data_IF_749740308489
#
_entry.id   IF_749740308489
#
_cell.length_a   1.000
_cell.length_b   1.000
_cell.length_c   1.000
_cell.angle_alpha   90.00
_cell.angle_beta   90.00
_cell.angle_gamma   90.00
#
_symmetry.space_group_name_H-M   'P 1'
#
loop_
_entity.id
_entity.type
_entity.pdbx_description
1 polymer ?
#
# COMPACT_ATOMS: atom_id res chain seq x y z
N UNK A 1 16.77 -16.71 -22.74
CA UNK A 1 15.62 -16.65 -21.51
C UNK A 1 15.42 -15.33 -21.54
N UNK A 2 14.55 -14.29 -22.12
CA UNK A 2 14.45 -13.08 -20.97
C UNK A 2 13.00 -13.30 -20.44
N UNK A 3 12.68 -13.38 -19.09
CA UNK A 3 11.30 -13.44 -18.76
C UNK A 3 10.14 -12.09 -18.69
N UNK A 4 9.68 -12.97 -20.26
CA UNK A 4 7.79 -12.64 -20.56
C UNK A 4 7.51 -11.57 -19.50
N UNK A 5 6.95 -10.54 -19.98
CA UNK A 5 6.82 -9.15 -18.58
C UNK A 5 6.13 -9.59 -17.54
N UNK A 6 7.05 -8.94 -16.74
CA UNK A 6 6.49 -8.88 -15.37
C UNK A 6 5.36 -7.54 -15.74
N UNK A 7 4.15 -7.81 -15.43
CA UNK A 7 3.17 -6.48 -15.64
C UNK A 7 3.53 -5.28 -15.01
N UNK A 8 2.81 -4.60 -15.78
CA UNK A 8 2.88 -3.17 -14.92
C UNK A 8 2.75 -2.82 -13.60
N UNK A 9 1.76 -3.23 -12.79
CA UNK A 9 1.12 -3.62 -11.89
C UNK A 9 2.02 -4.23 -10.84
N UNK A 10 2.42 -5.57 -11.04
CA UNK A 10 3.60 -6.24 -10.21
C UNK A 10 5.07 -5.74 -10.22
N UNK A 11 5.47 -4.86 -11.06
CA UNK A 11 6.32 -3.88 -11.03
C UNK A 11 6.00 -2.85 -9.98
N UNK A 12 4.56 -2.31 -10.29
CA UNK A 12 4.51 -1.54 -9.10
C UNK A 12 4.08 -1.96 -7.36
N UNK A 13 3.53 -3.37 -7.60
CA UNK A 13 3.75 -4.59 -5.91
C UNK A 13 4.79 -4.52 -5.41
N UNK A 14 5.97 -4.39 -6.54
CA UNK A 14 7.21 -5.06 -6.06
C UNK A 14 8.16 -3.96 -5.16
N UNK A 15 7.69 -2.93 -5.97
CA UNK A 15 8.44 -1.00 -5.41
C UNK A 15 7.90 -0.99 -3.96
N UNK A 16 6.14 -0.78 -4.14
CA UNK A 16 5.80 -0.79 -3.00
C UNK A 16 5.92 -2.20 -1.80
N UNK A 17 6.32 -3.25 -1.73
CA UNK A 17 6.76 -4.24 -1.20
C UNK A 17 8.53 -3.69 -0.34
N UNK A 18 8.74 -3.07 -1.23
CA UNK A 18 9.97 -2.82 -1.11
C UNK A 18 10.05 -1.48 0.46
N UNK A 19 8.89 -0.62 -0.10
CA UNK A 19 8.98 0.58 0.97
C UNK A 19 7.81 -0.07 1.95
N UNK A 20 7.25 -0.91 2.13
CA UNK A 20 6.71 -1.94 3.27
C UNK A 20 7.91 -2.62 3.91
N UNK A 21 8.43 -3.38 3.06
CA UNK A 21 9.68 -3.89 3.70
C UNK A 21 10.82 -2.79 4.84
N UNK A 22 10.95 -1.95 4.51
CA UNK A 22 11.82 -0.34 4.78
C UNK A 22 10.93 -0.34 6.42
N UNK A 23 9.50 0.37 6.32
CA UNK A 23 8.48 0.45 7.19
C UNK A 23 8.76 -0.61 8.29
N UNK A 24 8.51 -1.80 7.81
CA UNK A 24 8.69 -2.83 8.61
C UNK A 24 9.99 -3.20 9.27
N UNK A 25 10.73 -2.53 8.98
CA UNK A 25 12.04 -2.44 9.44
C UNK A 25 12.27 -1.64 10.48
N UNK A 26 11.63 -0.33 10.26
CA UNK A 26 11.54 0.90 11.41
C UNK A 26 10.50 0.45 12.63
N UNK A 27 10.06 -0.39 12.38
CA UNK A 27 8.64 -1.23 13.04
C UNK A 27 7.40 0.05 12.88
N UNK A 28 7.15 0.60 11.62
CA UNK A 28 6.44 1.48 11.69
C UNK A 28 4.75 0.21 11.02
N UNK A 29 5.35 -0.60 11.07
CA UNK A 29 4.63 -1.52 10.80
C UNK A 29 4.60 -3.29 11.23
N UNK A 30 3.81 -4.31 11.40
CA UNK A 30 3.81 -5.23 12.13
C UNK A 30 5.12 -6.60 11.70
N UNK A 31 5.59 -7.01 12.36
CA UNK A 31 7.22 -7.84 12.08
C UNK A 31 6.99 -8.91 11.55
N UNK A 32 5.50 -9.20 11.95
CA UNK A 32 4.58 -10.59 11.45
C UNK A 32 3.95 -10.45 10.01
N UNK A 33 4.09 -9.05 9.55
CA UNK A 33 3.37 -8.98 8.37
C UNK A 33 3.79 -9.09 7.01
N UNK A 34 2.73 -10.11 6.31
CA UNK A 34 3.38 -10.28 4.45
C UNK A 34 3.90 -8.86 3.77
N UNK A 35 4.74 -8.39 4.10
CA UNK A 35 4.94 -7.11 2.82
C UNK A 35 4.29 -7.56 1.65
N UNK A 36 4.31 -8.78 1.23
CA UNK A 36 4.45 -9.00 -0.23
C UNK A 36 3.04 -9.18 -0.66
N UNK A 37 2.41 -9.44 0.04
CA UNK A 37 0.88 -10.01 -0.04
C UNK A 37 -0.03 -8.83 0.14
N UNK A 38 0.86 -8.33 1.25
CA UNK A 38 0.02 -6.47 0.97
C UNK A 38 0.44 -5.96 0.24
N UNK A 39 1.45 -5.49 -0.43
CA UNK A 39 1.67 -4.87 -1.75
C UNK A 39 0.94 -5.44 -2.90
N UNK A 40 0.76 -6.75 -2.90
CA UNK A 40 -0.78 -7.15 -4.40
C UNK A 40 -1.85 -6.92 -4.10
N UNK A 41 -2.26 -7.32 -2.76
CA UNK A 41 -3.59 -6.30 -2.34
C UNK A 41 -3.97 -5.33 -2.22
N UNK A 42 -2.86 -3.91 -1.83
CA UNK A 42 -3.05 -2.80 -2.35
C UNK A 42 -3.01 -2.85 -3.27
N UNK A 43 -2.45 -3.12 -4.25
CA UNK A 43 -2.70 -2.78 -5.99
C UNK A 43 -4.04 -3.06 -6.16
N UNK A 44 -4.31 -3.82 -6.39
CA UNK A 44 -5.70 -4.90 -6.23
C UNK A 44 -6.68 -3.87 -6.07
N UNK A 45 -7.04 -3.54 -4.71
CA UNK A 45 -7.53 -2.51 -4.14
C UNK A 45 -7.73 -0.99 -5.28
N UNK A 46 -6.22 -0.35 -5.11
CA UNK A 46 -5.91 0.54 -6.25
C UNK A 46 -6.38 0.84 -7.46
N UNK A 47 -7.03 -0.51 -8.03
CA UNK A 47 -7.17 -0.50 -9.44
C UNK A 47 -8.70 -0.66 -9.25
N UNK A 48 -9.29 -1.55 -8.50
CA UNK A 48 -11.11 -0.97 -8.24
C UNK A 48 -11.31 0.62 -7.60
N UNK A 49 -10.83 0.86 -6.90
CA UNK A 49 -11.25 2.64 -6.28
C UNK A 49 -10.36 3.70 -7.56
N UNK A 50 -9.47 3.05 -8.56
CA UNK A 50 -8.96 4.04 -9.39
C UNK A 50 -10.81 3.94 -10.26
N UNK A 51 -10.74 2.59 -10.44
CA UNK A 51 -11.91 2.55 -12.03
C UNK A 51 -13.31 3.26 -11.57
N UNK A 52 -13.58 2.84 -10.25
CA UNK A 52 -14.87 3.68 -9.81
C UNK A 52 -14.81 4.88 -9.34
N UNK A 53 -13.40 5.76 -9.23
CA UNK A 53 -13.04 7.35 -9.51
C UNK A 53 -13.59 7.56 -10.25
N UNK A 54 -13.15 7.41 -11.77
CA UNK A 54 -13.19 7.34 -12.95
C UNK A 54 -14.50 7.39 -13.55
N UNK A 55 -15.66 6.32 -12.90
CA UNK A 55 -17.18 6.19 -13.64
C UNK A 55 -17.32 7.56 -12.66
N UNK A 56 -17.46 7.31 -11.54
CA UNK A 56 -17.94 8.80 -10.85
C UNK A 56 -18.00 10.14 -11.20
N UNK A 57 -16.18 10.29 -11.78
CA UNK A 57 -16.07 11.67 -12.15
C UNK A 57 -15.25 12.15 -10.68
N UNK A 58 -15.25 11.46 -9.81
CA UNK A 58 -14.73 11.61 -8.28
C UNK A 58 -13.80 11.03 -7.70
N UNK A 59 -12.69 11.75 -7.11
CA UNK A 59 -11.72 11.19 -6.20
C UNK A 59 -12.01 10.21 -5.18
N UNK A 60 -13.04 10.78 -4.60
CA UNK A 60 -13.80 10.10 -3.03
C UNK A 60 -13.23 8.42 -3.05
N UNK A 61 -13.34 7.56 -3.78
CA UNK A 61 -12.86 6.40 -3.59
C UNK A 61 -11.71 5.87 -3.85
N UNK A 62 -11.01 6.68 -4.24
CA UNK A 62 -9.27 5.88 -4.22
C UNK A 62 -8.54 7.00 -3.31
N UNK A 63 -9.57 8.19 -2.36
CA UNK A 63 -9.03 8.66 -1.32
C UNK A 63 -9.21 7.45 -0.01
N UNK A 64 -10.59 7.19 -0.29
CA UNK A 64 -10.87 6.63 1.10
C UNK A 64 -10.39 5.41 0.92
N UNK A 65 -9.96 4.65 0.00
CA UNK A 65 -9.20 3.16 -0.07
C UNK A 65 -7.70 3.40 0.72
N UNK A 66 -7.09 4.26 0.29
CA UNK A 66 -5.74 4.64 1.04
C UNK A 66 -5.51 5.00 2.44
N UNK A 67 -7.00 5.90 3.10
CA UNK A 67 -6.95 6.29 4.21
C UNK A 67 -6.89 5.29 5.02
N UNK A 68 -8.23 4.17 4.60
CA UNK A 68 -8.31 2.96 5.08
C UNK A 68 -6.88 2.01 5.47
N UNK A 69 -6.41 1.72 4.23
CA UNK A 69 -4.96 0.79 4.01
C UNK A 69 -3.99 1.40 5.10
N UNK A 70 -3.91 2.39 5.04
CA UNK A 70 -2.68 2.57 5.96
C UNK A 70 -3.15 2.98 7.29
N UNK A 71 -4.57 3.59 7.81
CA UNK A 71 -4.86 3.37 9.18
C UNK A 71 -4.85 1.69 9.71
N UNK A 72 -4.83 0.57 9.01
CA UNK A 72 -5.08 -0.75 9.21
C UNK A 72 -3.64 -1.78 9.37
N UNK A 73 -2.57 -0.86 8.73
CA UNK A 73 -1.33 -1.32 8.68
C UNK A 73 -0.31 -0.77 9.55
N UNK A 74 -0.72 0.17 9.83
CA UNK A 74 0.28 1.59 11.24
C UNK A 74 0.39 0.90 12.37
N UNK A 75 1.20 0.76 13.08
CA UNK A 75 1.67 0.79 14.28
C UNK A 75 1.72 1.62 14.97
N UNK A 76 0.29 2.48 15.41
CA UNK A 76 0.95 3.88 16.04
C UNK A 76 1.86 3.78 17.23
N UNK A 77 2.56 4.76 16.81
CA UNK A 77 4.12 5.15 17.40
C UNK A 77 3.64 6.10 18.67
N UNK A 78 3.58 5.86 20.18
CA UNK A 78 3.16 6.45 21.10
C UNK A 78 4.11 8.24 20.99
N UNK A 79 5.71 8.06 20.48
CA UNK A 79 6.47 8.81 20.55
C UNK A 79 6.65 9.62 19.57
N UNK A 80 6.21 9.64 18.33
CA UNK A 80 5.84 10.65 17.41
C UNK A 80 4.91 11.75 17.51
N UNK A 81 3.87 11.71 18.21
CA UNK A 81 3.10 12.58 18.52
C UNK A 81 3.50 13.59 19.71
N UNK A 82 4.45 13.28 20.57
CA UNK A 82 5.75 14.12 21.41
C UNK A 82 6.53 15.06 20.91
N UNK A 83 6.14 15.38 20.04
CA UNK A 83 7.15 16.41 19.19
C UNK A 83 6.19 18.24 19.34
N UNK A 84 5.60 18.46 20.49
CA UNK A 84 5.42 19.59 21.21
C UNK A 84 6.35 20.40 22.60
#
# INVERSE_FOLDING_TARGET
MFPIGVGCFSAIAERMAACLGEARQRGDIPADCDVRQMADVLVDCWEGAALRSRLRRNPASLSAMLDFYLRSVIIADPRRTRSK
#
